data_IF_154489728607
#
_entry.id   IF_154489728607
#
_cell.length_a   1.000
_cell.length_b   1.000
_cell.length_c   1.000
_cell.angle_alpha   90.00
_cell.angle_beta   90.00
_cell.angle_gamma   90.00
#
_symmetry.space_group_name_H-M   'P 1'
#
loop_
_entity.id
_entity.type
_entity.pdbx_description
1 polymer ?
#
# COMPACT_ATOMS: atom_id res chain seq x y z
N UNK A 1 9.62 47.65 56.48
CA UNK A 1 9.63 46.30 57.04
C UNK A 1 8.88 45.70 55.74
N UNK A 2 9.61 44.72 54.90
CA UNK A 2 9.16 44.15 53.94
C UNK A 2 9.43 42.75 53.70
N UNK A 3 8.41 42.10 53.34
CA UNK A 3 8.16 40.47 53.22
C UNK A 3 7.53 40.23 51.79
N UNK A 4 8.74 39.83 51.20
CA UNK A 4 8.27 39.02 49.66
C UNK A 4 7.95 38.18 49.34
N UNK A 5 6.97 37.95 49.01
CA UNK A 5 6.68 36.52 48.16
C UNK A 5 7.28 35.97 46.88
N UNK A 6 7.85 34.85 46.74
CA UNK A 6 8.17 34.27 45.61
C UNK A 6 6.81 33.27 45.32
N UNK A 7 6.49 33.76 44.11
CA UNK A 7 5.80 32.49 43.46
C UNK A 7 6.74 31.82 42.79
N UNK A 8 6.54 30.50 42.95
CA UNK A 8 7.47 29.29 42.27
C UNK A 8 6.35 28.92 41.47
N UNK A 9 6.72 29.07 39.70
CA UNK A 9 5.97 28.08 38.32
C UNK A 9 6.53 26.94 38.37
N UNK A 10 5.23 26.00 39.17
CA UNK A 10 5.61 24.92 38.56
C UNK A 10 5.48 24.26 37.16
N UNK A 11 6.44 24.07 36.69
CA UNK A 11 6.27 23.53 35.12
C UNK A 11 5.49 22.02 35.26
N UNK A 12 4.31 21.69 35.13
CA UNK A 12 3.59 20.44 34.56
C UNK A 12 4.25 20.09 33.49
N UNK A 13 5.27 19.16 33.78
CA UNK A 13 5.88 18.43 32.77
C UNK A 13 4.29 17.56 32.15
N UNK A 14 3.83 17.42 31.07
CA UNK A 14 2.69 16.80 29.94
C UNK A 14 3.66 15.68 29.35
N UNK A 15 3.82 14.40 30.13
CA UNK A 15 4.45 12.88 29.69
C UNK A 15 3.54 12.80 28.37
N UNK A 16 3.98 12.55 27.39
CA UNK A 16 3.38 12.36 25.84
C UNK A 16 3.08 10.86 26.18
N UNK A 17 1.97 10.19 26.34
CA UNK A 17 2.06 8.62 26.42
C UNK A 17 1.98 8.26 25.21
N UNK A 18 3.47 8.00 24.70
CA UNK A 18 2.96 7.00 23.24
C UNK A 18 2.34 5.59 23.78
N UNK A 19 1.76 5.71 21.95
CA UNK A 19 0.91 4.23 22.23
C UNK A 19 1.69 2.59 22.19
N UNK A 20 1.19 2.07 23.21
CA UNK A 20 1.71 0.79 22.72
C UNK A 20 2.40 -0.28 21.41
N UNK A 21 1.33 0.34 20.82
CA UNK A 21 1.42 0.23 19.03
C UNK A 21 3.18 0.87 18.62
N UNK A 22 3.18 2.40 18.97
CA UNK A 22 4.33 3.06 18.21
C UNK A 22 5.64 2.20 18.70
N UNK A 23 5.42 2.46 20.21
CA UNK A 23 6.86 1.46 20.87
C UNK A 23 7.20 -0.03 20.41
N UNK A 24 6.21 -0.61 19.91
CA UNK A 24 6.00 -2.40 19.38
C UNK A 24 7.08 -1.94 18.32
N UNK A 25 6.24 -1.08 17.05
CA UNK A 25 6.90 -0.22 15.84
C UNK A 25 8.65 -0.35 16.11
N UNK A 26 8.27 0.29 16.92
CA UNK A 26 10.18 1.77 16.66
C UNK A 26 10.81 0.80 17.67
N UNK A 27 10.44 -0.66 18.85
CA UNK A 27 11.50 -1.34 19.19
C UNK A 27 11.78 -2.34 18.15
N UNK A 28 11.21 -3.16 17.90
CA UNK A 28 11.24 -3.68 15.98
C UNK A 28 11.99 -3.31 15.17
N UNK A 29 12.18 -2.22 14.63
CA UNK A 29 13.20 -1.70 13.67
C UNK A 29 14.33 -1.12 14.34
N UNK A 30 14.67 -1.10 15.15
CA UNK A 30 16.17 -0.66 15.83
C UNK A 30 16.44 -2.31 16.05
N UNK A 31 16.05 -3.50 16.11
CA UNK A 31 16.62 -4.76 16.55
C UNK A 31 17.00 -5.02 14.96
N UNK A 32 16.18 -4.66 14.03
CA UNK A 32 16.26 -4.82 12.36
C UNK A 32 17.32 -4.25 11.98
N UNK A 33 17.49 -3.09 12.27
CA UNK A 33 18.46 -1.77 11.58
C UNK A 33 19.72 -2.77 12.19
N UNK A 34 19.88 -2.56 13.46
CA UNK A 34 21.18 -3.50 14.72
C UNK A 34 21.87 -4.71 13.88
N UNK A 35 21.07 -5.64 12.87
CA UNK A 35 21.35 -6.86 12.26
C UNK A 35 21.49 -6.80 10.79
N UNK A 36 21.22 -5.29 10.35
CA UNK A 36 22.01 -5.27 9.21
C UNK A 36 22.84 -4.27 9.22
N UNK A 37 23.26 -3.51 10.14
CA UNK A 37 24.73 -3.06 10.21
C UNK A 37 25.83 -3.60 10.41
N UNK A 38 25.52 -4.77 11.24
CA UNK A 38 26.54 -5.94 11.88
C UNK A 38 26.54 -6.91 10.28
N UNK A 39 26.29 -6.58 9.65
CA UNK A 39 26.61 -7.48 8.35
C UNK A 39 26.93 -6.74 7.06
N UNK A 40 27.16 -5.43 7.22
CA UNK A 40 28.31 -4.46 6.14
C UNK A 40 29.39 -4.59 6.15
N UNK A 41 30.19 -5.26 7.07
CA UNK A 41 31.62 -5.44 7.19
C UNK A 41 32.69 -6.50 6.59
N UNK A 42 31.77 -7.28 5.42
CA UNK A 42 32.32 -9.05 5.12
C UNK A 42 32.10 -8.92 3.77
N UNK A 43 31.96 -7.77 2.46
CA UNK A 43 31.67 -8.36 1.47
C UNK A 43 32.27 -7.29 0.52
N UNK A 44 32.95 -6.86 0.74
CA UNK A 44 33.94 -6.20 -0.98
C UNK A 44 34.35 -6.88 -1.57
N UNK A 45 34.06 -7.38 -2.63
CA UNK A 45 34.03 -8.15 -3.94
C UNK A 45 33.31 -8.91 -4.36
N UNK A 46 32.42 -8.35 -5.98
CA UNK A 46 32.94 -9.21 -6.90
C UNK A 46 31.62 -8.77 -8.15
N UNK A 47 32.42 -8.20 -9.29
CA UNK A 47 31.55 -7.92 -10.25
C UNK A 47 30.92 -8.61 -10.73
N UNK A 48 29.00 -8.61 -10.96
CA UNK A 48 28.83 -9.53 -11.81
C UNK A 48 27.75 -9.04 -12.60
N UNK A 49 28.11 -9.28 -13.82
CA UNK A 49 27.20 -8.64 -15.27
C UNK A 49 26.03 -9.25 -15.25
N UNK A 50 25.36 -7.96 -16.03
CA UNK A 50 23.97 -7.86 -15.82
C UNK A 50 23.41 -9.15 -16.99
N UNK A 51 22.44 -10.16 -16.63
CA UNK A 51 21.88 -10.96 -17.36
C UNK A 51 20.26 -10.78 -17.25
N UNK A 52 19.53 -9.66 -17.67
CA UNK A 52 18.14 -9.40 -17.97
C UNK A 52 17.32 -10.78 -17.91
N UNK A 53 17.00 -11.17 -17.09
CA UNK A 53 16.42 -12.33 -17.17
C UNK A 53 14.85 -11.43 -16.62
N UNK A 54 13.99 -11.34 -18.16
CA UNK A 54 12.16 -10.98 -17.80
C UNK A 54 12.11 -11.65 -16.48
N UNK A 55 12.00 -11.96 -14.95
CA UNK A 55 11.50 -12.34 -14.31
C UNK A 55 9.87 -12.02 -13.81
N UNK A 56 9.48 -13.01 -14.82
CA UNK A 56 7.48 -12.94 -14.95
C UNK A 56 6.80 -11.85 -13.93
N UNK A 57 6.58 -10.63 -13.66
CA UNK A 57 6.60 -9.37 -13.05
C UNK A 57 5.16 -10.16 -11.95
N UNK A 58 5.16 -10.26 -10.67
CA UNK A 58 4.34 -11.08 -9.74
C UNK A 58 3.06 -9.90 -9.42
N UNK A 59 2.23 -10.01 -9.78
CA UNK A 59 1.07 -9.04 -8.95
C UNK A 59 0.53 -9.52 -8.04
N UNK A 60 0.81 -8.61 -6.95
CA UNK A 60 -0.14 -8.71 -5.49
C UNK A 60 -1.63 -7.99 -5.65
N UNK A 61 -2.63 -8.82 -5.32
CA UNK A 61 -4.28 -8.43 -5.21
C UNK A 61 -4.55 -8.08 -3.68
N UNK A 62 -5.03 -6.75 -3.57
CA UNK A 62 -5.46 -6.22 -2.11
C UNK A 62 -6.86 -5.83 -2.15
N UNK A 63 -7.79 -6.31 -1.16
CA UNK A 63 -9.15 -6.43 -1.19
C UNK A 63 -8.70 -4.81 -0.18
N UNK A 64 -9.67 -3.63 -0.89
CA UNK A 64 -9.73 -2.32 -0.47
C UNK A 64 -10.98 -2.17 0.63
N UNK A 65 -10.49 -1.60 1.77
CA UNK A 65 -11.81 -1.57 2.16
C UNK A 65 -12.22 -0.17 2.82
N UNK A 66 -13.45 0.10 3.25
CA UNK A 66 -13.87 1.28 3.28
C UNK A 66 -13.52 2.52 4.43
N UNK A 67 -14.43 3.63 4.56
CA UNK A 67 -13.32 4.39 5.13
C UNK A 67 -13.20 4.17 6.43
N UNK A 68 -12.01 4.55 6.77
CA UNK A 68 -11.86 4.15 8.02
C UNK A 68 -11.26 2.58 8.37
N UNK A 69 -11.11 1.71 7.48
CA UNK A 69 -11.28 0.76 7.21
C UNK A 69 -12.26 -0.32 8.50
N UNK A 70 -13.39 -0.19 7.98
CA UNK A 70 -14.45 -0.43 8.76
C UNK A 70 -15.07 -1.96 7.97
N UNK A 71 -14.78 -2.04 6.96
CA UNK A 71 -15.70 -3.05 5.79
C UNK A 71 -15.02 -3.05 4.96
N UNK A 72 -14.96 -4.46 4.66
CA UNK A 72 -14.98 -4.59 3.17
C UNK A 72 -15.80 -4.78 1.88
N UNK A 73 -17.01 -4.19 1.96
CA UNK A 73 -18.57 -4.15 1.30
C UNK A 73 -18.08 -2.56 1.05
N UNK A 74 -18.63 -2.00 -0.14
CA UNK A 74 -18.95 -0.79 -0.37
C UNK A 74 -19.90 -0.78 -1.13
N UNK A 75 -20.84 0.20 -1.17
CA UNK A 75 -22.01 0.45 -1.40
C UNK A 75 -21.96 1.14 -3.11
N UNK A 76 -20.51 1.28 -3.62
CA UNK A 76 -20.36 2.21 -4.54
C UNK A 76 -19.15 2.20 -4.86
N UNK A 77 -18.71 1.90 -6.29
CA UNK A 77 -17.28 2.26 -6.40
C UNK A 77 -17.61 4.00 -7.42
N UNK A 78 -16.71 4.92 -6.56
CA UNK A 78 -16.73 6.13 -7.47
C UNK A 78 -15.47 6.32 -7.81
N UNK A 79 -14.88 6.20 -9.31
CA UNK A 79 -13.63 6.37 -9.75
C UNK A 79 -14.05 7.24 -11.38
N UNK A 80 -12.23 7.67 -11.53
CA UNK A 80 -12.13 8.80 -12.88
C UNK A 80 -10.57 8.13 -13.03
N UNK A 81 -10.09 8.34 -14.42
CA UNK A 81 -9.10 8.80 -14.94
C UNK A 81 -8.75 9.75 -15.79
N UNK A 82 -7.55 10.09 -15.85
CA UNK A 82 -6.96 11.58 -16.52
C UNK A 82 -7.22 11.07 -18.27
N UNK A 83 -6.73 9.84 -18.49
CA UNK A 83 -7.01 9.59 -19.80
C UNK A 83 -8.50 8.74 -20.21
N UNK A 84 -9.06 8.65 -19.31
CA UNK A 84 -10.52 8.02 -19.34
C UNK A 84 -10.20 6.92 -18.84
N UNK A 85 -11.26 5.52 -18.76
CA UNK A 85 -11.16 4.53 -17.89
C UNK A 85 -11.56 3.54 -19.14
N UNK A 86 -11.19 2.33 -19.15
CA UNK A 86 -11.60 0.77 -19.81
C UNK A 86 -12.55 0.39 -18.52
N UNK A 87 -13.64 -0.30 -18.93
CA UNK A 87 -14.76 -1.10 -17.78
C UNK A 87 -15.16 -1.99 -18.74
N UNK A 88 -14.77 -3.98 -18.21
CA UNK A 88 -15.07 -5.08 -18.73
C UNK A 88 -16.03 -5.39 -18.52
N UNK A 89 -16.84 -5.88 -18.21
CA UNK A 89 -17.79 -7.12 -18.29
C UNK A 89 -18.23 -8.10 -18.98
N UNK A 90 -18.87 -9.11 -18.08
CA UNK A 90 -19.05 -10.38 -18.99
C UNK A 90 -19.34 -9.92 -20.67
N UNK A 91 -18.76 -10.21 -21.37
CA UNK A 91 -18.85 -10.33 -22.87
C UNK A 91 -18.98 -8.60 -23.37
N UNK A 92 -18.49 -7.45 -22.45
CA UNK A 92 -18.87 -6.39 -23.28
C UNK A 92 -17.56 -5.55 -22.70
N UNK A 93 -17.32 -4.56 -23.69
CA UNK A 93 -16.30 -3.40 -22.85
C UNK A 93 -16.97 -2.24 -23.36
N UNK A 94 -16.55 -1.22 -22.63
CA UNK A 94 -17.07 0.14 -22.51
C UNK A 94 -15.77 1.33 -22.16
N UNK A 95 -15.59 2.22 -23.00
CA UNK A 95 -14.61 3.21 -22.56
C UNK A 95 -15.36 4.12 -22.17
N UNK A 96 -14.82 4.99 -21.28
CA UNK A 96 -15.39 6.44 -21.19
C UNK A 96 -14.34 7.83 -21.58
N UNK A 97 -14.67 9.04 -21.74
CA UNK A 97 -14.34 9.99 -22.04
C UNK A 97 -13.03 10.50 -20.85
N UNK A 98 -11.95 10.77 -21.38
CA UNK A 98 -11.23 11.38 -20.23
C UNK A 98 -11.34 12.57 -19.30
N UNK A 99 -11.11 12.07 -18.16
CA UNK A 99 -11.47 12.57 -16.26
C UNK A 99 -13.08 12.14 -16.22
N UNK A 100 -13.71 11.32 -17.12
CA UNK A 100 -15.41 11.45 -17.07
C UNK A 100 -15.01 10.53 -15.40
N UNK A 101 -16.04 11.04 -14.77
CA UNK A 101 -16.23 10.19 -13.28
C UNK A 101 -17.71 9.42 -13.40
N UNK A 102 -17.09 7.99 -13.25
CA UNK A 102 -18.54 7.06 -13.24
C UNK A 102 -18.64 6.30 -12.03
N UNK A 103 -19.74 5.72 -11.96
CA UNK A 103 -20.14 4.91 -10.78
C UNK A 103 -20.28 4.13 -10.66
N UNK A 104 -20.00 2.46 -10.36
CA UNK A 104 -20.32 1.31 -10.51
C UNK A 104 -21.05 0.82 -8.89
N UNK A 105 -22.03 0.47 -8.91
CA UNK A 105 -22.95 -0.20 -7.94
C UNK A 105 -23.66 -1.57 -7.83
N UNK A 106 -23.22 -2.59 -7.06
CA UNK A 106 -24.13 -4.05 -7.62
C UNK A 106 -25.16 -4.35 -8.47
N UNK A 107 -26.29 -3.25 -9.23
CA UNK A 107 -26.93 -3.14 -9.97
C UNK A 107 -26.36 -3.61 -11.45
N UNK A 108 -25.14 -2.89 -11.48
CA UNK A 108 -24.39 -3.14 -12.82
C UNK A 108 -23.62 -4.61 -13.16
N UNK A 109 -23.72 -5.36 -12.52
CA UNK A 109 -23.50 -6.38 -12.60
C UNK A 109 -24.39 -7.73 -12.99
N UNK A 110 -25.88 -7.49 -13.28
CA UNK A 110 -26.96 -7.87 -13.95
C UNK A 110 -27.41 -9.10 -13.32
N UNK A 111 -27.87 -9.99 -13.86
CA UNK A 111 -28.36 -11.53 -13.09
C UNK A 111 -27.33 -12.18 -12.64
N UNK A 112 -26.01 -12.09 -13.48
CA UNK A 112 -24.65 -13.11 -13.04
C UNK A 112 -24.07 -11.90 -11.98
N UNK A 113 -23.79 -12.96 -11.25
CA UNK A 113 -22.95 -12.70 -10.31
C UNK A 113 -21.12 -12.89 -11.16
N UNK A 114 -21.20 -12.13 -12.31
CA UNK A 114 -20.16 -11.65 -12.86
C UNK A 114 -18.89 -10.70 -11.99
N UNK A 115 -17.62 -10.70 -12.75
CA UNK A 115 -16.84 -9.61 -12.54
C UNK A 115 -17.00 -8.22 -13.15
N UNK A 116 -17.04 -7.19 -12.72
CA UNK A 116 -16.62 -5.72 -13.36
C UNK A 116 -14.78 -5.76 -13.45
N UNK A 117 -14.56 -5.69 -14.23
CA UNK A 117 -12.79 -4.91 -14.15
C UNK A 117 -12.33 -3.66 -15.10
N UNK A 118 -12.01 -2.96 -13.83
CA UNK A 118 -11.81 -1.49 -14.52
C UNK A 118 -10.14 -1.35 -14.31
N UNK A 119 -10.07 -0.28 -15.55
CA UNK A 119 -8.46 -0.21 -15.90
C UNK A 119 -8.49 1.24 -16.20
N UNK A 120 -7.52 2.28 -16.40
CA UNK A 120 -7.30 3.51 -16.67
C UNK A 120 -6.08 3.44 -18.16
N UNK A 121 -7.16 3.80 -19.18
CA UNK A 121 -6.62 3.70 -20.88
C UNK A 121 -5.57 3.66 -20.84
N UNK A 122 -4.42 4.71 -20.91
CA UNK A 122 -3.40 4.88 -20.55
C UNK A 122 -2.63 4.30 -19.22
N UNK A 123 -2.67 3.64 -19.47
CA UNK A 123 -2.23 2.51 -17.85
C UNK A 123 -1.64 3.46 -16.43
N UNK A 124 -2.35 4.76 -16.67
CA UNK A 124 -2.27 5.84 -15.91
C UNK A 124 -3.00 5.16 -14.25
N UNK A 125 -3.16 5.93 -13.55
CA UNK A 125 -4.00 5.78 -12.14
C UNK A 125 -4.95 5.95 -11.97
N UNK A 126 -6.19 5.22 -11.63
CA UNK A 126 -7.76 5.46 -11.21
C UNK A 126 -7.93 6.18 -9.75
N UNK A 127 -8.34 7.41 -9.59
CA UNK A 127 -8.56 7.91 -8.42
C UNK A 127 -9.60 7.96 -7.71
N UNK A 128 -10.19 7.04 -6.73
CA UNK A 128 -11.12 6.53 -6.16
C UNK A 128 -11.88 7.17 -5.27
N UNK A 129 -12.99 8.23 -5.79
CA UNK A 129 -13.61 8.96 -4.64
C UNK A 129 -14.68 8.68 -3.69
N UNK A 130 -14.97 7.20 -3.79
CA UNK A 130 -15.82 6.60 -2.59
C UNK A 130 -15.11 5.90 -1.77
N UNK A 131 -13.59 6.16 -1.58
CA UNK A 131 -12.85 5.73 -0.59
C UNK A 131 -12.14 6.71 -0.26
N UNK A 132 -11.58 7.41 1.43
CA UNK A 132 -10.62 8.39 1.74
C UNK A 132 -10.04 7.35 2.17
N UNK A 133 -8.20 8.23 2.42
CA UNK A 133 -7.37 7.25 3.11
C UNK A 133 -6.37 8.89 3.39
N UNK A 134 -5.59 9.14 4.33
CA UNK A 134 -4.89 10.19 5.37
C UNK A 134 -4.55 11.24 4.28
N UNK A 135 -4.68 11.23 3.16
CA UNK A 135 -4.15 12.11 2.26
C UNK A 135 -5.97 12.65 1.30
N UNK A 136 -6.64 12.15 1.38
CA UNK A 136 -7.70 12.33 0.91
C UNK A 136 -8.22 11.28 0.05
N UNK A 137 -9.04 11.43 -1.41
CA UNK A 137 -8.94 10.11 -2.65
C UNK A 137 -7.77 9.28 -3.14
N UNK A 138 -7.63 8.19 -2.64
CA UNK A 138 -6.72 7.59 -2.81
C UNK A 138 -6.48 7.50 -4.65
N UNK A 139 -5.43 7.17 -5.22
CA UNK A 139 -5.23 6.82 -6.58
C UNK A 139 -4.40 5.46 -6.94
N UNK A 140 -5.11 4.75 -7.53
CA UNK A 140 -4.76 3.18 -7.78
C UNK A 140 -4.19 2.92 -9.08
N UNK A 141 -2.44 2.58 -9.10
CA UNK A 141 -2.78 2.03 -10.67
C UNK A 141 -3.01 0.62 -10.95
N UNK A 142 -2.99 -0.20 -12.16
CA UNK A 142 -3.04 -1.20 -12.35
C UNK A 142 -4.63 -1.48 -12.46
N UNK A 143 -4.94 -2.51 -12.13
CA UNK A 143 -6.82 -2.83 -12.00
C UNK A 143 -7.65 -3.11 -10.73
N UNK A 144 -8.24 -2.36 -10.94
CA UNK A 144 -9.42 -2.60 -10.21
C UNK A 144 -10.74 -3.91 -10.52
N UNK A 145 -10.78 -5.14 -9.57
CA UNK A 145 -11.91 -6.09 -9.87
C UNK A 145 -12.50 -5.81 -8.92
N UNK A 146 -13.80 -5.71 -9.61
CA UNK A 146 -14.79 -5.67 -8.60
C UNK A 146 -16.02 -7.02 -8.64
N UNK A 147 -16.53 -7.21 -7.35
CA UNK A 147 -17.09 -8.24 -7.01
C UNK A 147 -18.47 -7.81 -6.49
N UNK A 148 -19.82 -8.35 -6.71
CA UNK A 148 -20.77 -8.32 -6.56
C UNK A 148 -21.17 -9.00 -5.15
N UNK A 149 -21.71 -8.32 -3.98
CA UNK A 149 -22.62 -8.96 -3.13
C UNK A 149 -23.77 -8.92 -2.84
N UNK A 150 -24.38 -9.26 -1.52
CA UNK A 150 -26.03 -9.05 -1.31
C UNK A 150 -26.11 -7.88 -0.90
N UNK A 151 -25.23 -7.09 -0.02
CA UNK A 151 -25.01 -5.79 0.24
C UNK A 151 -24.34 -4.58 -0.22
N UNK A 152 -23.25 -4.87 -1.55
CA UNK A 152 -22.99 -3.89 -2.37
C UNK A 152 -22.19 -4.72 -3.34
N UNK A 153 -20.71 -4.27 -3.33
CA UNK A 153 -19.65 -4.31 -4.07
C UNK A 153 -18.27 -4.30 -2.96
N UNK A 154 -17.34 -5.73 -3.82
CA UNK A 154 -15.99 -5.77 -3.16
C UNK A 154 -15.03 -5.04 -4.18
N UNK A 155 -14.08 -4.52 -3.43
CA UNK A 155 -13.21 -3.70 -4.41
C UNK A 155 -11.80 -4.36 -4.26
N UNK A 156 -11.01 -5.14 -5.05
CA UNK A 156 -9.47 -5.62 -5.63
C UNK A 156 -8.70 -4.89 -6.04
N UNK A 157 -7.49 -4.49 -5.92
CA UNK A 157 -6.66 -3.04 -6.05
C UNK A 157 -5.58 -4.49 -6.88
N UNK A 158 -5.19 -4.92 -8.00
CA UNK A 158 -4.03 -5.97 -8.52
C UNK A 158 -3.62 -4.99 -9.74
N UNK A 159 -1.93 -5.16 -9.08
CA UNK A 159 -0.73 -4.48 -9.16
C UNK A 159 0.59 -5.29 -9.18
N UNK A 160 1.94 -5.12 -9.76
CA UNK A 160 2.74 -5.25 -9.68
C UNK A 160 3.03 -5.03 -8.35
N UNK A 161 4.11 -5.91 -7.74
CA UNK A 161 4.19 -5.86 -6.29
C UNK A 161 5.51 -4.37 -5.98
N UNK A 162 6.06 -4.13 -6.65
CA UNK A 162 6.75 -2.99 -7.33
C UNK A 162 5.49 -1.39 -6.82
N UNK A 163 5.20 -1.61 -7.45
CA UNK A 163 3.72 -0.54 -7.40
C UNK A 163 3.08 -0.53 -6.40
N UNK A 164 2.82 -1.79 -5.97
CA UNK A 164 2.31 -1.69 -4.33
C UNK A 164 3.20 -0.88 -3.25
N UNK A 165 4.43 -1.17 -3.40
CA UNK A 165 5.60 -0.65 -2.50
C UNK A 165 6.28 0.38 -2.40
N UNK A 166 5.41 1.07 -3.81
CA UNK A 166 5.80 2.76 -3.41
C UNK A 166 4.40 3.40 -2.79
N UNK A 167 3.58 2.90 -2.77
CA UNK A 167 2.49 2.99 -1.46
C UNK A 167 2.33 2.69 -0.52
N UNK A 168 3.26 1.79 -0.03
CA UNK A 168 3.27 0.99 1.43
C UNK A 168 4.20 1.84 1.56
N UNK A 169 5.57 1.73 1.28
CA UNK A 169 6.71 2.54 1.82
C UNK A 169 6.64 3.70 2.63
N UNK A 170 5.88 4.80 1.75
CA UNK A 170 5.62 6.24 2.80
C UNK A 170 4.35 6.14 3.84
N UNK A 171 3.73 4.99 3.52
CA UNK A 171 2.36 4.46 4.23
C UNK A 171 2.97 4.45 5.64
N UNK A 172 3.78 3.65 5.74
CA UNK A 172 4.72 3.07 7.38
C UNK A 172 6.19 3.65 7.37
N UNK A 173 6.25 4.40 6.72
CA UNK A 173 7.87 5.14 7.02
C UNK A 173 7.78 6.29 6.44
N UNK A 174 7.99 7.74 7.02
CA UNK A 174 8.03 9.15 6.33
C UNK A 174 9.45 8.70 5.72
N UNK A 175 8.66 9.77 4.43
CA UNK A 175 9.46 9.60 3.48
C UNK A 175 10.72 10.47 3.79
N UNK A 176 11.10 11.21 4.58
CA UNK A 176 12.14 12.32 5.26
C UNK A 176 13.32 11.55 6.02
N UNK A 177 13.18 10.41 6.35
CA UNK A 177 13.82 9.17 6.75
C UNK A 177 15.33 9.19 6.13
N UNK A 178 16.01 8.68 6.26
CA UNK A 178 17.61 8.36 5.07
C UNK A 178 16.87 7.54 4.57
N UNK A 179 17.93 7.89 3.33
CA UNK A 179 17.68 6.60 2.10
C UNK A 179 17.93 5.80 2.53
N UNK A 180 18.88 5.00 3.06
CA UNK A 180 19.51 3.70 3.19
C UNK A 180 18.20 2.99 4.51
N UNK A 181 17.35 3.70 5.33
CA UNK A 181 16.62 3.23 5.99
C UNK A 181 15.55 3.22 5.15
N UNK A 182 15.03 4.29 4.26
CA UNK A 182 13.63 3.66 3.12
C UNK A 182 14.06 2.80 2.85
N UNK A 183 15.31 2.68 1.98
CA UNK A 183 15.72 1.00 1.09
C UNK A 183 15.24 -0.20 2.10
N UNK A 184 15.82 -0.27 3.40
CA UNK A 184 15.78 -1.51 4.19
C UNK A 184 14.12 -1.76 4.65
N UNK A 185 13.62 -0.56 4.81
CA UNK A 185 12.01 -0.86 4.76
C UNK A 185 11.20 -1.50 3.25
N UNK A 186 12.16 -0.87 2.47
CA UNK A 186 11.56 -1.27 0.88
C UNK A 186 11.65 -3.08 0.61
N UNK A 187 12.77 -3.57 1.49
CA UNK A 187 13.65 -4.84 1.59
C UNK A 187 12.56 -5.56 2.30
N UNK A 188 12.16 -5.05 3.89
CA UNK A 188 11.45 -6.07 4.25
C UNK A 188 10.19 -5.83 3.91
N UNK A 189 9.90 -4.93 3.47
CA UNK A 189 7.76 -4.54 2.87
C UNK A 189 7.68 -5.46 1.57
N UNK A 190 8.89 -6.05 0.84
CA UNK A 190 8.91 -6.63 -0.02
C UNK A 190 9.16 -8.34 0.12
N UNK A 191 9.66 -8.85 1.42
CA UNK A 191 9.23 -9.98 2.10
C UNK A 191 8.59 -10.05 2.63
N UNK A 192 7.89 -9.01 3.28
CA UNK A 192 6.26 -10.07 3.86
C UNK A 192 5.16 -9.64 2.56
N UNK A 193 5.01 -9.23 1.67
CA UNK A 193 4.23 -8.61 0.34
C UNK A 193 4.52 -10.35 -0.20
N UNK A 194 5.40 -10.81 -0.50
CA UNK A 194 6.34 -12.18 -1.16
C UNK A 194 5.98 -13.32 -0.13
N UNK A 195 5.74 -13.29 0.71
CA UNK A 195 5.10 -14.17 1.88
C UNK A 195 3.62 -14.08 2.09
N UNK A 196 2.64 -13.21 1.98
CA UNK A 196 1.07 -12.95 1.83
C UNK A 196 0.63 -13.73 0.46
N UNK A 197 1.74 -13.33 -0.26
CA UNK A 197 1.48 -14.05 -1.72
C UNK A 197 1.08 -15.61 -2.52
N UNK A 198 1.80 -16.25 -1.24
CA UNK A 198 1.77 -17.70 -1.26
C UNK A 198 0.24 -18.01 -0.91
N UNK A 199 -0.52 -17.12 -0.24
CA UNK A 199 -1.65 -17.54 -0.20
C UNK A 199 -2.92 -16.49 -0.70
N UNK A 200 -4.36 -16.69 -0.55
CA UNK A 200 -5.77 -15.86 -0.27
C UNK A 200 -5.52 -16.02 0.77
N UNK A 201 -5.45 -14.68 1.84
CA UNK A 201 -6.39 -14.33 2.77
C UNK A 201 -7.85 -14.29 2.74
N UNK A 202 -8.21 -13.71 1.79
CA UNK A 202 -9.71 -13.94 1.00
C UNK A 202 -10.11 -14.71 0.12
N UNK A 203 -10.30 -15.83 0.09
CA UNK A 203 -10.22 -16.70 -1.18
C UNK A 203 -11.14 -16.56 -2.15
N UNK A 204 -12.76 -16.05 -2.02
CA UNK A 204 -13.33 -15.63 -2.04
C UNK A 204 -13.80 -14.74 -3.66
N UNK A 205 -12.33 -13.73 -3.30
CA UNK A 205 -11.80 -12.56 -4.12
C UNK A 205 -10.55 -13.01 -4.56
N UNK A 206 -9.77 -13.93 -4.30
CA UNK A 206 -8.51 -14.24 -4.49
C UNK A 206 -7.57 -13.10 -4.27
N UNK A 207 -7.66 -12.92 -2.85
CA UNK A 207 -6.92 -11.36 -2.74
C UNK A 207 -5.95 -12.33 -1.45
N UNK A 208 -4.89 -11.34 -1.47
CA UNK A 208 -3.74 -11.80 -0.59
C UNK A 208 -3.83 -11.24 0.48
N UNK A 209 -4.11 -10.18 0.80
CA UNK A 209 -4.11 -9.15 1.55
C UNK A 209 -5.14 -7.49 1.77
N UNK A 210 -5.84 -6.78 2.63
CA UNK A 210 -6.20 -5.88 2.91
C UNK A 210 -5.62 -4.79 2.88
N UNK A 211 -5.72 -3.59 2.90
CA UNK A 211 -4.84 -2.11 2.59
C UNK A 211 -5.04 -1.64 4.14
N UNK A 212 -5.07 -2.55 5.26
CA UNK A 212 -5.24 -1.95 6.64
C UNK A 212 -4.17 -2.33 7.24
N UNK A 213 -3.90 -2.06 8.90
CA UNK A 213 -3.33 -2.19 9.49
C UNK A 213 -2.75 -3.83 9.92
N UNK A 214 -4.46 -4.76 9.79
CA UNK A 214 -3.79 -6.18 9.70
C UNK A 214 -2.97 -7.27 8.82
N UNK A 215 -2.42 -6.33 7.84
CA UNK A 215 -1.45 -6.56 7.18
C UNK A 215 -0.55 -5.14 6.64
N UNK A 216 -0.17 -4.90 5.78
CA UNK A 216 0.63 -3.38 5.52
C UNK A 216 -0.04 -2.41 5.02
N UNK A 217 -0.06 -1.03 5.94
CA UNK A 217 -0.89 0.01 5.38
C UNK A 217 -0.84 0.58 4.22
N UNK A 218 -1.96 0.35 2.68
CA UNK A 218 -1.37 0.61 1.68
C UNK A 218 -2.05 1.69 1.58
N UNK A 219 -1.17 2.73 0.69
CA UNK A 219 -1.83 4.09 -0.25
C UNK A 219 -2.40 5.07 1.34
N UNK A 220 -1.79 5.08 1.92
CA UNK A 220 -2.70 5.67 3.14
C UNK A 220 -1.95 6.95 3.49
N UNK A 221 -0.68 7.13 2.67
CA UNK A 221 0.17 8.09 2.57
C UNK A 221 0.31 8.43 1.08
N UNK A 222 0.43 9.86 0.20
CA UNK A 222 0.70 10.48 -0.95
C UNK A 222 1.96 9.39 -1.14
N UNK A 223 2.10 8.59 -2.57
CA UNK A 223 3.29 8.60 -2.68
C UNK A 223 4.96 9.71 -2.97
N UNK A 224 6.01 9.53 -2.56
CA UNK A 224 6.93 10.06 -2.25
C UNK A 224 7.90 9.55 -2.98
N UNK A 225 8.92 10.67 -3.88
CA UNK A 225 10.10 10.75 -5.06
C UNK A 225 11.37 9.90 -4.03
N UNK A 226 11.40 9.94 -2.88
CA UNK A 226 12.58 9.49 -2.07
C UNK A 226 12.23 7.94 -1.17
N UNK A 227 10.86 7.54 -0.95
CA UNK A 227 10.37 6.76 -1.06
C UNK A 227 10.48 5.22 -2.22
N UNK A 228 9.89 6.00 -3.58
CA UNK A 228 9.64 5.32 -4.48
C UNK A 228 10.88 5.54 -5.30
N UNK A 229 12.55 5.88 -5.21
CA UNK A 229 13.71 5.81 -5.46
C UNK A 229 14.01 4.50 -5.06
N UNK A 230 13.96 4.29 -3.31
CA UNK A 230 14.56 3.61 -2.69
C UNK A 230 13.95 2.23 -3.03
N UNK A 231 12.48 2.13 -3.63
CA UNK A 231 12.35 1.08 -3.95
C UNK A 231 12.29 0.38 -5.03
N UNK A 232 12.66 1.42 -5.89
CA UNK A 232 13.16 1.29 -6.97
C UNK A 232 14.97 0.85 -6.97
N UNK A 233 15.42 1.51 -6.47
CA UNK A 233 16.94 1.07 -5.66
C UNK A 233 17.04 -0.33 -5.89
N UNK A 234 15.98 -1.37 -5.36
CA UNK A 234 16.35 -2.67 -4.07
C UNK A 234 15.20 -3.17 -5.43
N UNK A 235 14.74 -2.86 -6.10
CA UNK A 235 13.87 -3.39 -6.82
C UNK A 235 14.40 -5.32 -6.83
N UNK A 236 13.75 -6.17 -6.49
CA UNK A 236 13.96 -7.96 -6.69
C UNK A 236 14.88 -8.28 -5.37
N UNK A 237 15.26 -7.20 -4.50
CA UNK A 237 16.27 -7.57 -3.41
C UNK A 237 15.13 -8.25 -2.19
N UNK A 238 15.53 -9.41 -2.00
CA UNK A 238 14.79 -10.31 -0.72
C UNK A 238 15.79 -10.63 0.05
N UNK A 239 15.35 -10.68 1.30
CA UNK A 239 15.77 -11.22 2.58
C UNK A 239 15.78 -13.29 2.53
N UNK A 240 17.13 -13.89 2.73
CA UNK A 240 17.43 -15.32 2.84
C UNK A 240 17.56 -15.70 3.84
N UNK A 241 17.06 -16.95 4.23
CA UNK A 241 17.96 -17.15 5.46
C UNK A 241 17.84 -18.70 5.24
N UNK A 242 19.57 -19.29 5.13
CA UNK A 242 19.98 -20.76 4.88
C UNK A 242 19.79 -20.75 3.38
N UNK A 243 19.60 -19.66 2.54
CA UNK A 243 19.43 -20.00 0.82
C UNK A 243 18.17 -20.37 0.67
N UNK A 244 17.06 -20.32 1.54
CA UNK A 244 15.47 -20.10 1.61
C UNK A 244 14.81 -18.68 1.85
#
# INVERSE_FOLDING_TARGET
MIGGLKAGIEESAVGKEQTHSEISIQSRWEELLKSVSEKKNDKKKDQKKSESTEAAQKNIRILLMTDGYKQIVHKELKVSATGGLIIEKTGTREETAENEKITITKEDFGFQNGKIRVTAKDGGEMVVRSIRRGYGNPSYAGILDLYATSEGIVIINELPVESYLCKVVPSEMPASYQKEALKAQAVCARNYAERQMEDYAYPEYQAHVNDSTDYQVYNNSAQQDASTEAVRETAGEVLKYKGN
#
